data_IF_154611079198
#
_entry.id   IF_154611079198
#
_cell.length_a   1.000
_cell.length_b   1.000
_cell.length_c   1.000
_cell.angle_alpha   90.00
_cell.angle_beta   90.00
_cell.angle_gamma   90.00
#
_symmetry.space_group_name_H-M   'P 1'
#
loop_
_entity.id
_entity.type
_entity.pdbx_description
1 polymer ?
#
# COMPACT_ATOMS: atom_id res chain seq x y z
N UNK A 1 24.65 0.21 11.89
CA UNK A 1 23.98 0.36 12.76
C UNK A 1 23.26 -0.80 13.19
N UNK A 2 23.20 -1.89 13.82
CA UNK A 2 22.41 -3.13 14.38
C UNK A 2 21.14 -3.21 14.93
N UNK A 3 20.53 -3.46 14.13
CA UNK A 3 19.02 -3.82 14.75
C UNK A 3 18.80 -5.12 15.52
N UNK A 4 18.24 -4.39 16.58
CA UNK A 4 17.89 -5.72 17.17
C UNK A 4 16.69 -6.56 16.50
N UNK A 5 16.29 -7.55 15.63
CA UNK A 5 15.33 -8.10 15.76
C UNK A 5 14.63 -8.79 16.52
N UNK A 6 13.61 -8.34 16.71
CA UNK A 6 12.69 -9.54 18.12
C UNK A 6 12.32 -10.93 17.35
N UNK A 7 12.67 -11.66 18.74
CA UNK A 7 11.89 -13.00 18.23
C UNK A 7 11.06 -13.46 18.12
N UNK A 8 10.06 -12.78 17.79
CA UNK A 8 9.10 -12.78 17.07
C UNK A 8 9.08 -12.49 15.66
N UNK A 9 10.11 -11.87 15.55
CA UNK A 9 10.47 -11.29 13.98
C UNK A 9 11.12 -12.31 13.07
N UNK A 10 11.88 -12.72 13.94
CA UNK A 10 13.10 -14.02 13.69
C UNK A 10 12.12 -15.14 13.44
N UNK A 11 10.69 -15.30 14.06
CA UNK A 11 10.35 -16.65 13.71
C UNK A 11 8.81 -16.25 12.42
N UNK A 12 8.89 -15.17 12.41
CA UNK A 12 8.23 -14.69 11.02
C UNK A 12 8.68 -14.87 9.72
N UNK A 13 9.99 -14.37 9.99
CA UNK A 13 10.69 -14.86 8.89
C UNK A 13 10.93 -16.25 8.55
N UNK A 14 11.49 -16.90 9.21
CA UNK A 14 11.31 -18.33 9.34
C UNK A 14 10.26 -19.34 8.57
N UNK A 15 9.22 -18.59 8.96
CA UNK A 15 7.98 -19.03 8.10
C UNK A 15 7.85 -18.89 7.10
N UNK A 16 8.54 -17.54 7.01
CA UNK A 16 7.86 -16.60 5.27
C UNK A 16 8.89 -17.61 4.47
N UNK A 17 10.09 -18.63 5.04
CA UNK A 17 11.52 -18.34 3.97
C UNK A 17 10.48 -19.95 3.70
N UNK A 18 9.55 -20.56 4.32
CA UNK A 18 8.79 -21.46 3.79
C UNK A 18 7.85 -21.33 2.52
N UNK A 19 7.88 -19.57 1.95
CA UNK A 19 7.33 -19.18 0.46
C UNK A 19 8.29 -18.52 0.04
N UNK A 20 9.31 -18.39 0.61
CA UNK A 20 10.60 -17.58 -0.68
C UNK A 20 10.76 -19.06 -1.26
N UNK A 21 10.38 -19.91 -1.81
CA UNK A 21 10.30 -21.00 -2.97
C UNK A 21 9.51 -20.22 -4.57
N UNK A 22 8.36 -19.20 -4.30
CA UNK A 22 8.10 -18.48 -5.06
C UNK A 22 8.78 -17.58 -5.73
N UNK A 23 10.38 -17.23 -5.09
CA UNK A 23 11.25 -16.39 -5.53
C UNK A 23 11.03 -14.91 -5.68
N UNK A 24 11.82 -14.55 -5.01
CA UNK A 24 12.46 -12.53 -5.29
C UNK A 24 12.17 -11.94 -4.83
N UNK A 25 11.72 -11.92 -3.19
CA UNK A 25 11.47 -11.13 -1.99
C UNK A 25 12.70 -11.43 -1.08
N UNK A 26 13.66 -10.69 -1.19
CA UNK A 26 14.54 -11.20 -0.14
C UNK A 26 13.69 -10.68 1.70
N UNK A 27 14.81 -11.57 2.18
CA UNK A 27 13.98 -11.36 3.43
C UNK A 27 14.33 -9.94 3.88
N UNK A 28 15.58 -9.57 3.46
CA UNK A 28 15.88 -8.42 4.01
C UNK A 28 15.03 -7.10 3.58
N UNK A 29 14.25 -7.04 2.44
CA UNK A 29 13.21 -6.61 1.83
C UNK A 29 11.62 -6.64 2.35
N UNK A 30 11.58 -7.70 3.26
CA UNK A 30 10.77 -7.82 4.00
C UNK A 30 10.43 -7.39 5.33
N UNK A 31 11.77 -7.17 6.04
CA UNK A 31 11.57 -6.38 6.91
C UNK A 31 11.84 -4.85 7.23
N UNK A 32 12.54 -4.85 5.64
CA UNK A 32 11.96 -3.51 5.89
C UNK A 32 11.04 -2.63 5.76
N UNK A 33 10.06 -3.06 5.04
CA UNK A 33 8.53 -3.15 4.95
C UNK A 33 8.15 -3.12 6.70
N UNK A 34 7.97 -4.38 7.25
CA UNK A 34 7.50 -4.39 8.67
C UNK A 34 8.05 -3.15 9.78
N UNK A 35 9.52 -2.86 9.55
CA UNK A 35 10.17 -1.70 10.30
C UNK A 35 9.56 -0.40 9.86
N UNK A 36 9.38 -0.52 8.88
CA UNK A 36 8.96 0.62 8.11
C UNK A 36 7.56 0.78 8.81
N UNK A 37 6.39 0.05 9.04
CA UNK A 37 4.96 -0.07 9.74
C UNK A 37 5.78 0.49 11.15
N UNK A 38 6.13 -0.30 11.96
CA UNK A 38 6.64 0.29 13.36
C UNK A 38 7.92 1.47 13.74
N UNK A 39 8.64 1.66 12.75
CA UNK A 39 9.75 2.95 12.91
C UNK A 39 8.90 4.42 12.80
N UNK A 40 8.50 4.40 11.57
CA UNK A 40 7.48 5.82 11.27
C UNK A 40 6.08 5.53 10.97
N UNK A 41 5.26 4.51 11.08
CA UNK A 41 3.83 4.62 10.49
C UNK A 41 3.09 4.62 12.06
N UNK A 42 3.99 4.67 12.98
CA UNK A 42 3.33 4.32 14.13
C UNK A 42 3.27 6.24 14.89
N UNK A 43 4.01 6.97 13.90
CA UNK A 43 4.59 8.24 14.52
C UNK A 43 3.19 8.80 13.70
N UNK A 44 2.30 8.17 12.96
CA UNK A 44 1.41 9.20 11.86
C UNK A 44 -0.17 8.97 12.63
N UNK A 45 -0.63 9.96 13.24
CA UNK A 45 -1.94 10.14 13.60
C UNK A 45 -2.90 9.87 13.19
N UNK A 46 -2.97 9.95 11.59
CA UNK A 46 -4.29 9.34 10.84
C UNK A 46 -4.02 7.98 10.56
N UNK A 47 -3.32 7.30 11.00
CA UNK A 47 -3.58 5.67 10.63
C UNK A 47 -4.14 4.90 11.99
N UNK A 48 -4.18 5.44 13.38
CA UNK A 48 -4.38 4.99 14.31
C UNK A 48 -6.37 4.81 14.64
N UNK A 49 -6.86 5.98 13.64
CA UNK A 49 -8.04 7.00 13.14
C UNK A 49 -8.84 5.28 12.34
N UNK A 50 -8.18 5.42 11.76
CA UNK A 50 -8.75 3.92 10.70
C UNK A 50 -9.00 2.56 11.10
N UNK A 51 -10.28 2.17 11.14
CA UNK A 51 -10.04 0.92 11.86
C UNK A 51 -9.82 -0.13 11.40
N UNK A 52 -8.81 -1.28 11.23
CA UNK A 52 -8.15 -1.93 11.28
C UNK A 52 -9.10 -2.84 10.64
N UNK A 53 -9.57 -2.68 9.48
CA UNK A 53 -10.85 -4.22 8.39
C UNK A 53 -10.07 -4.91 8.20
N UNK A 54 -9.73 -6.63 7.99
CA UNK A 54 -9.55 -7.51 7.71
C UNK A 54 -9.70 -7.56 5.94
N UNK A 55 -8.87 -8.20 5.18
CA UNK A 55 -9.28 -8.52 4.09
C UNK A 55 -10.40 -9.01 3.39
N UNK A 56 -11.35 -9.60 4.07
CA UNK A 56 -12.42 -10.21 4.31
C UNK A 56 -13.69 -9.05 4.09
N UNK A 57 -13.52 -7.80 4.63
CA UNK A 57 -14.85 -6.79 4.46
C UNK A 57 -14.51 -6.00 3.06
N UNK A 58 -13.56 -6.38 2.61
CA UNK A 58 -13.50 -5.75 0.71
C UNK A 58 -14.71 -6.18 0.33
N UNK A 59 -16.08 -5.14 0.45
CA UNK A 59 -17.44 -5.24 -0.69
C UNK A 59 -16.88 -5.38 -2.08
N UNK A 60 -17.33 -7.03 -2.74
CA UNK A 60 -17.15 -7.28 -3.71
C UNK A 60 -18.02 -6.45 -5.03
N UNK A 61 -17.53 -5.48 -4.78
CA UNK A 61 -18.36 -4.05 -5.81
C UNK A 61 -17.41 -4.00 -7.35
N UNK A 62 -18.00 -4.71 -8.31
CA UNK A 62 -17.11 -4.34 -9.22
C UNK A 62 -16.96 -3.09 -9.90
N UNK A 63 -18.40 -2.50 -9.84
CA UNK A 63 -18.15 -0.76 -10.31
C UNK A 63 -17.49 -0.58 -9.57
N UNK A 64 -17.07 -0.45 -7.85
CA UNK A 64 -16.39 0.73 -7.42
C UNK A 64 -14.73 -0.23 -8.06
N UNK A 65 -14.49 -1.47 -7.80
CA UNK A 65 -13.52 -1.85 -8.25
C UNK A 65 -12.60 -1.37 -9.87
N UNK A 66 -14.09 -1.51 -10.78
CA UNK A 66 -13.57 -0.27 -12.23
C UNK A 66 -13.21 1.03 -11.94
N UNK A 67 -13.86 1.40 -10.94
CA UNK A 67 -13.54 2.95 -10.82
C UNK A 67 -12.38 3.16 -10.52
N UNK A 68 -11.47 2.50 -9.57
CA UNK A 68 -10.06 2.60 -9.08
C UNK A 68 -9.28 2.07 -9.73
N UNK A 69 -9.50 0.76 -10.93
CA UNK A 69 -8.61 0.88 -11.76
C UNK A 69 -8.38 1.88 -12.89
N UNK A 70 -9.69 2.51 -13.38
CA UNK A 70 -9.72 3.40 -14.14
C UNK A 70 -8.42 5.17 -13.66
N UNK A 71 -8.55 5.17 -12.56
CA UNK A 71 -7.90 5.78 -11.04
C UNK A 71 -6.83 5.66 -11.32
N UNK A 72 -6.17 4.34 -11.07
CA UNK A 72 -5.02 4.07 -11.34
C UNK A 72 -4.05 4.43 -12.84
N UNK A 73 -4.99 3.82 -13.64
CA UNK A 73 -4.87 4.21 -15.17
C UNK A 73 -3.89 5.79 -14.88
N UNK A 74 -5.22 6.10 -15.12
CA UNK A 74 -5.19 7.91 -15.14
C UNK A 74 -3.52 8.62 -14.39
N UNK A 75 -4.00 7.87 -12.76
CA UNK A 75 -2.15 7.92 -11.84
C UNK A 75 -1.08 7.84 -12.96
N UNK A 76 -1.54 6.66 -13.05
CA UNK A 76 0.27 6.11 -14.02
C UNK A 76 0.23 7.07 -15.52
N UNK A 77 -0.70 7.12 -15.94
CA UNK A 77 -0.63 8.02 -17.39
C UNK A 77 -0.27 9.68 -17.02
N UNK A 78 -0.28 10.21 -15.71
CA UNK A 78 -0.55 11.42 -15.53
C UNK A 78 1.33 11.20 -14.89
N UNK A 79 1.94 10.32 -13.86
CA UNK A 79 3.41 10.11 -13.95
C UNK A 79 4.26 10.17 -15.29
N UNK A 80 3.42 9.73 -16.48
CA UNK A 80 4.30 9.36 -17.67
C UNK A 80 4.14 10.68 -18.75
N UNK A 81 3.25 11.56 -18.37
CA UNK A 81 2.90 13.36 -18.76
C UNK A 81 2.71 13.79 -17.94
N UNK A 82 3.64 14.28 -17.24
CA UNK A 82 4.02 15.12 -16.07
C UNK A 82 3.28 17.22 -15.95
N UNK A 83 3.37 16.95 -17.97
CA UNK A 83 3.33 18.39 -18.53
C UNK A 83 1.63 18.43 -18.54
N UNK A 84 0.49 17.25 -18.25
CA UNK A 84 -0.45 17.12 -19.31
C UNK A 84 -1.16 17.56 -17.76
N UNK A 85 -2.02 18.69 -17.65
CA UNK A 85 -2.98 18.88 -16.74
C UNK A 85 -4.05 18.45 -16.19
N UNK A 86 -4.65 18.10 -18.16
CA UNK A 86 -5.94 17.48 -17.81
C UNK A 86 -5.59 15.99 -17.70
N UNK A 87 -4.91 15.34 -17.68
CA UNK A 87 -4.62 13.81 -17.26
C UNK A 87 -5.15 13.90 -15.16
N UNK A 88 -4.35 14.92 -14.89
CA UNK A 88 -4.45 15.42 -13.66
C UNK A 88 -6.04 15.88 -13.20
N UNK A 89 -6.74 16.81 -13.67
CA UNK A 89 -7.89 17.01 -13.48
C UNK A 89 -8.76 15.50 -13.65
N UNK A 90 -8.60 15.10 -14.54
CA UNK A 90 -9.48 13.89 -14.41
C UNK A 90 -9.37 12.59 -13.66
N UNK A 91 -8.04 12.45 -13.23
CA UNK A 91 -7.29 11.30 -11.95
C UNK A 91 -8.17 12.24 -10.73
N UNK A 92 -8.35 13.80 -10.35
CA UNK A 92 -8.75 14.11 -9.41
C UNK A 92 -10.21 13.68 -9.78
N UNK A 93 -11.19 14.55 -10.51
CA UNK A 93 -12.34 13.36 -10.98
C UNK A 93 -13.14 12.54 -10.62
N UNK A 94 -11.94 11.55 -10.84
CA UNK A 94 -12.11 9.85 -10.75
C UNK A 94 -12.21 9.22 -9.61
N UNK A 95 -11.54 10.23 -8.49
CA UNK A 95 -10.83 9.78 -7.21
C UNK A 95 -12.46 10.30 -6.34
N UNK A 96 -12.66 11.94 -7.00
CA UNK A 96 -13.88 12.44 -5.97
C UNK A 96 -15.28 11.15 -6.22
N UNK A 97 -15.69 10.80 -7.24
CA UNK A 97 -16.88 10.30 -7.87
C UNK A 97 -16.63 8.59 -7.06
N UNK A 98 -15.10 8.26 -7.27
CA UNK A 98 -15.04 7.06 -6.68
C UNK A 98 -15.30 7.18 -4.87
N UNK A 99 -15.04 8.28 -4.23
CA UNK A 99 -14.90 8.64 -3.04
C UNK A 99 -16.61 8.58 -2.79
N UNK A 100 -17.15 9.32 -3.68
CA UNK A 100 -18.76 9.86 -3.46
C UNK A 100 -19.81 8.67 -3.99
N UNK A 101 -19.96 7.90 -4.88
CA UNK A 101 -20.35 6.58 -4.89
C UNK A 101 -19.97 5.40 -4.19
N UNK A 102 -18.95 5.57 -3.76
CA UNK A 102 -18.47 3.87 -3.07
C UNK A 102 -17.91 4.27 -1.68
N UNK A 103 -18.50 5.14 -0.78
CA UNK A 103 -17.79 5.74 0.41
C UNK A 103 -17.27 4.30 1.36
N UNK A 104 -17.95 3.24 1.43
CA UNK A 104 -16.96 2.25 1.87
C UNK A 104 -16.10 1.68 1.54
N UNK A 105 -16.11 1.07 0.36
CA UNK A 105 -14.98 0.62 -0.58
C UNK A 105 -13.66 2.14 -0.42
N UNK A 106 -14.03 2.93 -0.16
CA UNK A 106 -12.89 4.24 -0.29
C UNK A 106 -12.30 4.39 1.25
N UNK A 107 -12.97 4.09 1.85
CA UNK A 107 -12.62 3.79 3.54
C UNK A 107 -11.61 2.71 3.68
N UNK A 108 -12.15 1.57 2.93
CA UNK A 108 -11.48 0.11 3.22
C UNK A 108 -10.34 0.51 2.29
N UNK A 109 -9.94 0.65 1.27
CA UNK A 109 -8.83 0.87 0.37
C UNK A 109 -8.21 2.00 1.05
N UNK A 110 -8.29 2.92 1.03
CA UNK A 110 -7.93 3.93 1.52
C UNK A 110 -6.84 4.06 2.91
N UNK A 111 -7.19 2.46 4.02
CA UNK A 111 -6.44 2.50 5.34
C UNK A 111 -5.26 1.62 4.24
N UNK A 112 -5.68 0.46 3.56
CA UNK A 112 -4.54 -0.59 2.76
C UNK A 112 -3.74 0.30 1.87
N UNK A 113 -4.15 1.37 0.99
CA UNK A 113 -3.42 2.11 0.03
C UNK A 113 -2.10 2.91 1.05
N UNK A 114 -2.81 3.06 1.94
CA UNK A 114 -1.65 4.55 2.85
C UNK A 114 -1.09 3.67 3.91
N UNK A 115 -1.77 2.23 4.75
CA UNK A 115 -0.79 1.64 5.37
C UNK A 115 0.18 0.46 4.73
N UNK A 116 0.01 0.01 3.99
CA UNK A 116 0.49 -1.05 3.28
C UNK A 116 1.13 -0.60 2.45
N UNK A 117 0.83 0.08 1.29
CA UNK A 117 1.14 0.76 0.06
C UNK A 117 2.26 1.97 0.39
N UNK A 118 2.21 2.73 1.16
CA UNK A 118 3.64 3.07 1.47
C UNK A 118 4.64 2.18 2.11
N UNK A 119 4.49 1.45 3.11
CA UNK A 119 5.69 0.42 3.33
C UNK A 119 5.97 -0.31 2.34
N UNK A 120 5.00 -1.14 1.09
CA UNK A 120 5.42 -1.40 -0.09
C UNK A 120 6.47 -0.87 -0.67
N UNK A 121 5.93 0.65 -1.12
CA UNK A 121 6.82 1.64 -1.73
C UNK A 121 8.05 1.83 -1.28
N UNK A 122 8.23 1.69 0.28
CA UNK A 122 9.89 1.85 0.81
C UNK A 122 10.21 0.62 0.74
N UNK A 123 9.88 -0.69 0.88
CA UNK A 123 10.50 -1.69 0.40
C UNK A 123 10.59 -1.54 -0.77
N UNK A 124 10.24 -1.34 -2.26
CA UNK A 124 10.82 -1.40 -3.38
C UNK A 124 11.81 -0.68 -3.58
N UNK A 125 11.71 0.89 -2.67
CA UNK A 125 13.11 1.59 -3.13
C UNK A 125 14.18 1.43 -2.19
N UNK A 126 14.01 0.83 -1.10
CA UNK A 126 15.17 0.03 -0.46
C UNK A 126 15.72 -0.71 -1.03
N UNK A 127 15.28 -1.43 -1.80
CA UNK A 127 15.88 -2.89 -2.95
C UNK A 127 16.51 -2.18 -4.19
N UNK A 128 15.71 -0.76 -4.56
CA UNK A 128 16.63 -0.54 -5.63
C UNK A 128 18.21 0.43 -5.45
N UNK A 129 18.31 0.52 -3.94
CA UNK A 129 19.28 1.45 -3.02
C UNK A 129 20.17 -0.10 -2.17
N UNK A 130 20.40 -1.27 -2.40
CA UNK A 130 21.04 -2.13 -2.05
C UNK A 130 21.19 -2.55 -2.99
#
# INVERSE_FOLDING_TARGET
>A
MYYAIADKDVKNVLDWQKYLHLGTHDAILFLTHEQFHNAEQEKWQYISDIPNRGRDEFLDNILARAKRDLLQNQLLKAVSEPNNTQIILDALATYDDWKTQFPEDYKNSYYFDRKEGTAYYYELVSGLYS
#
